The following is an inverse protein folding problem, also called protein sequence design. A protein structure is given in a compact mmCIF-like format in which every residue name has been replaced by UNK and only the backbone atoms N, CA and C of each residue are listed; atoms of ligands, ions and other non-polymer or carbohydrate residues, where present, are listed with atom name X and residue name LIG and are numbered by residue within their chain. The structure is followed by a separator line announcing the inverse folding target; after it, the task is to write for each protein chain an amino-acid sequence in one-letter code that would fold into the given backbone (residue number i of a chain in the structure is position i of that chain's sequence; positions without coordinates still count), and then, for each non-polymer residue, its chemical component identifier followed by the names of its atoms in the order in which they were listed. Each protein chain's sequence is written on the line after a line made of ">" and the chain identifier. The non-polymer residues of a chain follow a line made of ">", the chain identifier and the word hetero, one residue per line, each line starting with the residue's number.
data_IF_292159638600
#
_entry.id   IF_292159638600
#
_cell.length_a   1.000
_cell.length_b   1.000
_cell.length_c   1.000
_cell.angle_alpha   90.00
_cell.angle_beta   90.00
_cell.angle_gamma   90.00
#
_symmetry.space_group_name_H-M   'P 1'
#
loop_
_entity.id
_entity.type
_entity.pdbx_description
1 polymer ?
#
# COMPACT_ATOMS: atom_id res chain seq x y z
N UNK A 1 48.72 14.24 7.04
CA UNK A 1 48.02 14.71 5.67
C UNK A 1 47.13 13.77 6.00
N UNK A 2 46.10 14.32 7.30
CA UNK A 2 44.66 13.66 7.64
C UNK A 2 43.25 13.80 5.87
N UNK A 3 43.11 12.46 5.85
CA UNK A 3 43.00 12.13 4.59
C UNK A 3 40.83 12.39 5.57
N UNK A 4 40.38 13.49 5.15
CA UNK A 4 38.85 13.54 4.75
C UNK A 4 37.95 12.68 4.22
N UNK A 5 37.69 12.14 5.27
CA UNK A 5 36.57 10.74 5.05
C UNK A 5 35.41 11.66 4.64
N UNK A 6 35.40 11.94 3.14
CA UNK A 6 33.90 12.47 2.36
C UNK A 6 32.72 11.17 2.36
N UNK A 7 32.30 11.28 3.86
CA UNK A 7 31.06 10.32 4.07
C UNK A 7 30.02 10.60 2.65
N UNK A 8 29.77 10.11 2.27
CA UNK A 8 29.02 9.85 0.94
C UNK A 8 27.37 10.15 1.55
N UNK A 9 26.94 11.19 1.74
CA UNK A 9 26.18 11.78 2.59
C UNK A 9 24.05 11.67 1.48
N UNK A 10 24.48 11.65 0.00
CA UNK A 10 23.89 12.02 -0.67
C UNK A 10 22.80 10.77 -0.69
N UNK A 11 23.58 9.51 -0.91
CA UNK A 11 22.55 8.35 -0.98
C UNK A 11 21.94 7.90 0.16
N UNK A 12 21.69 8.44 1.13
CA UNK A 12 20.90 8.51 2.44
C UNK A 12 19.94 9.13 2.16
N UNK A 13 19.75 10.24 1.89
CA UNK A 13 18.71 11.26 1.90
C UNK A 13 17.58 10.68 0.96
N UNK A 14 18.74 10.19 -0.10
CA UNK A 14 17.51 9.27 -1.37
C UNK A 14 16.80 8.27 -0.78
N UNK A 15 17.03 7.93 0.09
CA UNK A 15 16.78 6.23 0.60
C UNK A 15 15.33 6.64 1.47
N UNK A 16 15.93 7.71 2.33
CA UNK A 16 14.91 8.23 3.65
C UNK A 16 13.82 9.05 2.88
N UNK A 17 13.53 9.65 2.16
CA UNK A 17 12.52 10.04 1.06
C UNK A 17 11.77 8.69 0.07
N UNK A 18 12.68 7.66 -0.58
CA UNK A 18 12.06 6.87 -0.62
C UNK A 18 10.88 5.93 0.37
N UNK A 19 11.27 5.77 1.66
CA UNK A 19 10.76 5.19 2.41
C UNK A 19 9.50 5.79 2.99
N UNK A 20 9.66 7.21 2.98
CA UNK A 20 8.52 8.09 3.39
C UNK A 20 7.54 8.23 2.16
N UNK A 21 7.95 8.62 0.97
CA UNK A 21 7.02 8.16 0.25
C UNK A 21 6.46 7.08 -0.12
N UNK A 22 7.23 5.74 0.29
CA UNK A 22 6.54 4.51 0.16
C UNK A 22 4.89 4.35 1.48
N UNK A 23 5.81 4.52 2.37
CA UNK A 23 4.79 5.12 3.69
C UNK A 23 3.21 5.55 3.47
N UNK A 24 3.71 6.70 2.60
CA UNK A 24 2.68 8.01 2.30
C UNK A 24 1.67 7.29 1.14
N UNK A 25 2.16 6.17 0.16
CA UNK A 25 1.37 5.89 -1.10
C UNK A 25 0.21 4.50 0.22
N UNK A 26 1.30 3.90 0.99
CA UNK A 26 0.17 2.93 1.84
C UNK A 26 -0.80 3.73 2.95
N UNK A 27 -0.36 4.72 3.16
CA UNK A 27 -1.11 5.49 4.09
C UNK A 27 -2.06 6.22 3.28
N UNK A 28 -2.41 6.50 2.39
CA UNK A 28 -3.55 6.35 0.92
C UNK A 28 -4.23 5.83 0.99
N UNK A 29 -4.18 4.51 0.85
CA UNK A 29 -4.38 3.49 0.06
C UNK A 29 -5.55 2.90 1.23
N UNK A 30 -5.31 3.16 3.30
CA UNK A 30 -5.35 2.93 3.77
C UNK A 30 -6.87 4.22 4.23
N UNK A 31 -6.48 5.14 3.54
CA UNK A 31 -7.47 6.34 3.44
C UNK A 31 -8.55 5.90 2.10
N UNK A 32 -8.28 5.56 1.27
CA UNK A 32 -9.22 4.58 0.56
C UNK A 32 -10.03 3.94 0.68
N UNK A 33 -9.41 2.58 1.40
CA UNK A 33 -10.27 2.02 2.31
C UNK A 33 -10.92 1.91 3.02
N UNK A 34 -10.55 2.87 3.83
CA UNK A 34 -11.90 3.36 5.02
C UNK A 34 -13.15 4.35 3.98
N UNK A 35 -12.47 4.75 3.32
CA UNK A 35 -13.84 5.38 2.64
C UNK A 35 -14.84 4.24 1.99
N UNK A 36 -14.09 3.66 1.15
CA UNK A 36 -15.04 2.62 0.83
C UNK A 36 -15.56 1.51 1.65
N UNK A 37 -15.43 1.40 3.09
CA UNK A 37 -16.24 1.14 4.17
C UNK A 37 -16.73 1.64 4.65
N UNK A 38 -16.48 2.90 4.86
CA UNK A 38 -17.59 3.69 5.39
C UNK A 38 -19.14 3.63 4.22
N UNK A 39 -18.96 3.77 3.31
CA UNK A 39 -19.54 3.57 1.84
C UNK A 39 -20.68 2.47 2.45
N UNK A 40 -20.02 1.29 2.18
CA UNK A 40 -20.43 -0.02 2.61
C UNK A 40 -21.22 -0.20 3.15
N UNK A 41 -20.71 0.06 4.51
CA UNK A 41 -21.76 0.41 6.32
C UNK A 41 -23.24 1.21 5.69
N UNK A 42 -22.78 2.35 5.50
CA UNK A 42 -23.86 3.16 5.21
C UNK A 42 -25.12 2.85 3.61
N UNK A 43 -24.46 1.48 3.04
CA UNK A 43 -25.73 0.75 2.42
C UNK A 43 -26.95 -0.01 3.29
N UNK A 44 -28.17 0.82 2.89
CA UNK A 44 -29.19 -0.01 3.45
C UNK A 44 -29.72 -1.25 2.80
N UNK A 45 -28.98 -2.05 1.69
CA UNK A 45 -28.87 -3.22 1.74
C UNK A 45 -27.99 -3.92 2.08
N UNK A 46 -28.76 -5.15 2.47
CA UNK A 46 -27.31 -6.28 2.61
C UNK A 46 -26.24 -6.41 1.57
N UNK A 47 -26.63 -6.84 0.25
CA UNK A 47 -25.95 -7.30 -1.06
C UNK A 47 -24.87 -6.44 -1.47
N UNK A 48 -24.10 -6.77 -1.63
CA UNK A 48 -22.95 -6.25 -1.70
C UNK A 48 -22.44 -6.78 -3.10
N UNK A 49 -22.40 -5.90 -3.95
CA UNK A 49 -21.86 -6.83 -5.86
C UNK A 49 -20.17 -6.47 -5.42
N UNK A 50 -19.31 -7.47 -5.25
CA UNK A 50 -17.86 -7.51 -5.93
C UNK A 50 -17.93 -7.32 -7.15
N UNK A 51 -17.13 -6.62 -8.12
CA UNK A 51 -16.72 -6.73 -9.51
C UNK A 51 -15.26 -6.23 -9.90
N UNK A 52 -14.51 -7.44 -10.21
CA UNK A 52 -13.46 -7.05 -10.64
C UNK A 52 -13.21 -6.85 -12.04
N UNK A 53 -12.80 -5.99 -12.85
CA UNK A 53 -13.21 -5.26 -13.90
C UNK A 53 -11.32 -4.95 -14.69
N UNK A 54 -11.08 -5.78 -15.38
CA UNK A 54 -9.66 -5.49 -16.10
C UNK A 54 -10.10 -4.38 -17.31
N UNK A 55 -9.73 -3.13 -17.35
CA UNK A 55 -9.79 -2.70 -18.47
C UNK A 55 -8.49 -2.92 -19.62
N UNK A 56 -9.00 -3.62 -20.58
CA UNK A 56 -8.42 -3.72 -21.52
C UNK A 56 -7.85 -2.61 -22.61
N UNK A 57 -6.61 -2.28 -22.67
CA UNK A 57 -6.70 -1.46 -23.90
C UNK A 57 -6.15 -2.14 -24.98
N UNK A 58 -7.81 -2.29 -25.76
CA UNK A 58 -7.70 -2.81 -27.41
C UNK A 58 -7.17 -1.66 -27.68
N UNK A 59 -6.78 -1.43 -28.93
CA UNK A 59 -6.23 -0.89 -30.27
C UNK A 59 -7.23 -1.92 -31.33
N UNK A 60 -7.65 -1.18 -31.91
CA UNK A 60 -8.65 -1.32 -33.07
C UNK A 60 -8.38 -2.98 -33.40
N UNK A 61 -9.55 -4.22 -33.27
CA UNK A 61 -9.72 -5.34 -34.23
C UNK A 61 -9.59 -6.56 -33.16
N UNK A 62 -10.27 -6.54 -32.13
CA UNK A 62 -10.36 -7.40 -31.62
C UNK A 62 -11.98 -7.96 -30.64
N UNK A 63 -12.80 -9.05 -31.51
CA UNK A 63 -14.24 -9.50 -31.21
C UNK A 63 -14.31 -9.34 -29.53
N UNK A 64 -14.86 -8.40 -29.24
CA UNK A 64 -15.21 -7.76 -27.30
C UNK A 64 -15.59 -8.96 -27.32
N UNK A 65 -14.29 -9.76 -26.50
CA UNK A 65 -14.11 -10.87 -25.06
C UNK A 65 -15.02 -10.41 -24.12
N UNK A 66 -15.89 -10.19 -24.13
CA UNK A 66 -17.22 -9.68 -22.99
C UNK A 66 -16.36 -11.16 -21.62
N UNK A 67 -15.26 -10.62 -20.99
CA UNK A 67 -14.63 -12.10 -19.86
C UNK A 67 -15.57 -11.59 -19.12
N UNK A 68 -15.74 -13.11 -18.68
CA UNK A 68 -16.97 -13.53 -17.35
C UNK A 68 -16.75 -12.57 -16.52
N UNK A 69 -17.50 -11.88 -16.09
CA UNK A 69 -17.87 -10.80 -15.52
C UNK A 69 -18.20 -11.98 -13.76
N UNK A 70 -16.67 -11.99 -12.96
CA UNK A 70 -16.94 -13.01 -12.11
C UNK A 70 -17.75 -11.62 -11.00
N UNK A 71 -18.95 -11.87 -10.70
CA UNK A 71 -20.12 -11.12 -9.67
C UNK A 71 -20.09 -12.04 -8.68
N UNK A 72 -19.82 -11.72 -7.65
CA UNK A 72 -19.65 -11.94 -6.31
C UNK A 72 -20.93 -11.49 -5.49
N UNK A 73 -21.87 -11.92 -5.35
CA UNK A 73 -22.90 -11.25 -4.23
C UNK A 73 -22.01 -11.45 -2.86
N UNK A 74 -21.96 -10.88 -1.87
CA UNK A 74 -21.83 -11.26 -0.57
C UNK A 74 -22.29 -9.68 0.31
N UNK A 75 -22.53 -10.29 1.11
CA UNK A 75 -23.03 -9.63 2.27
C UNK A 75 -22.17 -8.59 2.67
N UNK A 76 -22.72 -7.15 3.36
CA UNK A 76 -22.54 -6.14 3.67
C UNK A 76 -21.01 -6.45 4.78
N UNK A 77 -21.56 -7.51 5.87
CA UNK A 77 -20.62 -7.93 6.68
C UNK A 77 -19.24 -8.87 6.39
N UNK A 78 -19.54 -9.42 5.16
CA UNK A 78 -18.20 -10.00 4.45
C UNK A 78 -17.74 -9.38 4.15
N UNK A 79 -18.11 -8.20 3.19
CA UNK A 79 -17.04 -7.22 2.53
C UNK A 79 -16.92 -6.16 3.66
N UNK A 80 -17.25 -6.17 4.48
CA UNK A 80 -15.84 -5.45 5.82
C UNK A 80 -15.36 -6.31 5.98
N UNK A 81 -14.95 -7.16 6.00
CA UNK A 81 -14.57 -8.08 6.54
C UNK A 81 -12.90 -8.32 5.90
N UNK A 82 -13.33 -8.32 4.46
CA UNK A 82 -12.67 -8.21 3.21
C UNK A 82 -11.84 -6.85 3.36
N UNK A 83 -12.63 -5.68 3.47
CA UNK A 83 -11.45 -4.61 3.47
C UNK A 83 -10.95 -4.07 4.60
N UNK A 84 -11.21 -4.73 6.24
CA UNK A 84 -10.33 -5.24 7.26
C UNK A 84 -9.35 -5.58 7.14
N UNK A 85 -9.18 -6.63 6.76
CA UNK A 85 -7.64 -7.35 6.39
C UNK A 85 -6.96 -6.50 5.62
N UNK A 86 -7.35 -6.04 4.57
CA UNK A 86 -6.69 -5.17 3.30
C UNK A 86 -6.12 -4.10 4.68
N UNK A 87 -7.05 -3.22 5.14
CA UNK A 87 -6.52 -2.23 5.82
C UNK A 87 -5.02 -2.79 6.46
N UNK A 88 -5.71 -4.17 7.38
CA UNK A 88 -4.00 -4.47 8.28
C UNK A 88 -3.60 -4.78 7.83
N UNK A 89 -3.02 -5.17 6.55
CA UNK A 89 -1.76 -5.60 5.50
C UNK A 89 -1.17 -4.42 5.47
N UNK A 90 -1.92 -2.99 4.77
CA UNK A 90 -1.29 -1.88 4.42
C UNK A 90 -0.55 -1.38 5.93
N UNK A 91 -1.40 -1.38 7.12
CA UNK A 91 -0.42 -1.28 8.19
C UNK A 91 0.71 -2.05 8.56
N UNK A 92 0.82 -2.88 8.16
CA UNK A 92 1.97 -4.37 8.95
C UNK A 92 2.74 -3.36 7.68
N UNK A 93 2.49 -3.35 6.39
CA UNK A 93 3.73 -3.71 5.50
C UNK A 93 4.28 -1.69 6.03
N UNK A 94 3.42 -0.69 6.49
CA UNK A 94 4.22 1.02 7.26
C UNK A 94 5.11 0.20 8.13
N UNK A 95 4.38 -0.67 9.24
CA UNK A 95 5.23 -0.98 10.51
C UNK A 95 6.66 -1.11 10.08
N UNK A 96 6.93 -2.39 9.29
CA UNK A 96 7.82 -3.06 8.27
C UNK A 96 8.90 -1.71 7.88
N UNK A 97 8.26 -0.68 7.26
CA UNK A 97 8.98 0.10 6.61
C UNK A 97 9.65 0.77 7.92
N UNK A 98 8.96 0.96 8.89
CA UNK A 98 9.44 1.59 9.96
C UNK A 98 10.52 1.34 10.76
N UNK A 99 10.43 0.42 11.26
CA UNK A 99 11.32 -0.74 11.44
C UNK A 99 12.56 -0.82 11.03
N UNK A 100 12.30 -0.98 9.80
CA UNK A 100 13.84 -0.98 8.56
C UNK A 100 14.31 0.28 9.20
N UNK A 101 13.91 1.36 8.86
CA UNK A 101 14.60 2.76 9.57
C UNK A 101 15.23 2.97 10.47
N UNK A 102 14.74 1.96 11.55
CA UNK A 102 14.59 2.28 13.22
C UNK A 102 16.19 1.11 12.79
N UNK A 103 16.20 0.15 12.53
CA UNK A 103 17.11 -0.77 12.89
C UNK A 103 18.26 0.28 11.67
N UNK A 104 18.19 0.80 10.81
CA UNK A 104 19.66 1.81 10.27
C UNK A 104 19.93 2.25 10.88
N UNK A 105 19.35 3.20 11.80
CA UNK A 105 19.72 4.49 12.20
C UNK A 105 20.29 3.91 13.70
N UNK A 106 19.91 2.98 14.30
CA UNK A 106 20.74 2.23 15.07
C UNK A 106 22.16 1.62 14.76
N UNK A 107 22.06 0.83 13.68
CA UNK A 107 23.58 0.41 13.12
C UNK A 107 24.47 1.51 12.83
N UNK A 108 24.17 2.77 12.16
CA UNK A 108 24.69 3.97 11.64
C UNK A 108 24.85 4.71 13.44
N UNK A 109 24.59 4.19 14.43
CA UNK A 109 25.08 5.12 15.66
C UNK A 109 26.12 4.26 16.26
N UNK A 110 25.92 2.36 16.16
CA UNK A 110 26.85 1.84 16.81
C UNK A 110 28.43 1.68 15.79
N UNK A 111 28.05 2.10 14.74
CA UNK A 111 28.93 2.34 13.89
C UNK A 111 29.60 3.52 13.99
N UNK A 112 29.75 4.54 14.05
CA UNK A 112 30.03 5.33 14.82
C UNK A 112 30.70 5.39 16.21
N UNK A 113 30.82 4.70 17.18
CA UNK A 113 31.03 4.42 18.28
C UNK A 113 32.57 3.71 18.27
N UNK A 114 32.12 2.60 17.53
CA UNK A 114 33.28 1.59 17.32
C UNK A 114 34.28 2.63 16.33
#
# INVERSE_FOLDING_TARGET
>A
MDKIIKKDRGSDINMNEKISNTIALHQMAINELKEIKHRVEETATDDIRFRIETKHWYGYSEPVLLKTKDKLSISTYTMCLIIDEAITKEKERIDKLIDMEIEKKVRKVNDRKS
#
